data_IF_214485961425
#
_entry.id   IF_214485961425
#
_cell.length_a   1.000
_cell.length_b   1.000
_cell.length_c   1.000
_cell.angle_alpha   90.00
_cell.angle_beta   90.00
_cell.angle_gamma   90.00
#
_symmetry.space_group_name_H-M   'P 1'
#
loop_
_entity.id
_entity.type
_entity.pdbx_description
1 polymer ?
#
# COMPACT_ATOMS: atom_id res chain seq x y z
N UNK A 1 -3.01 -14.18 -37.35
CA UNK A 1 -2.98 -12.37 -36.77
C UNK A 1 -1.98 -12.80 -35.46
N UNK A 2 -0.61 -12.54 -35.30
CA UNK A 2 0.26 -13.04 -34.48
C UNK A 2 0.00 -12.13 -32.90
N UNK A 3 -0.22 -12.16 -31.78
CA UNK A 3 -0.09 -12.03 -30.22
C UNK A 3 1.29 -11.76 -30.29
N UNK A 4 1.63 -10.43 -30.39
CA UNK A 4 3.27 -9.78 -29.95
C UNK A 4 2.69 -9.37 -28.44
N UNK A 5 3.21 -10.70 -28.01
CA UNK A 5 2.92 -10.71 -26.80
C UNK A 5 3.94 -9.74 -25.93
N UNK A 6 3.51 -8.82 -25.16
CA UNK A 6 4.27 -7.82 -24.40
C UNK A 6 5.50 -7.94 -23.68
N UNK A 7 6.84 -7.63 -23.82
CA UNK A 7 7.96 -7.99 -23.19
C UNK A 7 7.90 -7.76 -21.30
N UNK A 8 8.66 -8.55 -20.99
CA UNK A 8 8.71 -8.11 -19.04
C UNK A 8 9.08 -6.47 -18.92
N UNK A 9 10.23 -6.04 -19.93
CA UNK A 9 9.99 -4.43 -20.09
C UNK A 9 9.18 -3.76 -20.49
N UNK A 10 8.39 -3.99 -21.77
CA UNK A 10 7.04 -3.00 -22.08
C UNK A 10 6.44 -3.32 -20.87
N UNK A 11 5.66 -4.42 -19.88
CA UNK A 11 5.19 -4.15 -18.98
C UNK A 11 5.50 -3.49 -17.62
N UNK A 12 6.60 -3.36 -17.70
CA UNK A 12 7.10 -2.41 -16.35
C UNK A 12 7.43 -0.68 -16.78
N UNK A 13 7.36 -0.42 -18.63
CA UNK A 13 7.51 0.30 -18.92
C UNK A 13 6.26 1.68 -18.43
N UNK A 14 6.46 2.96 -17.38
CA UNK A 14 5.87 3.84 -17.22
C UNK A 14 5.76 3.82 -16.07
N UNK A 15 5.94 2.87 -15.29
CA UNK A 15 5.81 2.93 -13.31
C UNK A 15 7.14 3.84 -12.80
N UNK A 16 6.60 4.09 -11.88
CA UNK A 16 8.02 5.53 -11.13
C UNK A 16 8.08 4.18 -10.60
N UNK A 17 7.22 3.62 -9.26
CA UNK A 17 7.78 1.86 -8.56
C UNK A 17 6.69 1.32 -9.16
N UNK A 18 7.74 0.02 -9.79
CA UNK A 18 7.17 -1.31 -9.97
C UNK A 18 7.17 -2.09 -9.36
N UNK A 19 6.74 -3.31 -9.19
CA UNK A 19 6.26 -4.69 -8.18
C UNK A 19 7.81 -4.85 -8.57
N UNK A 20 8.02 -5.56 -7.45
CA UNK A 20 9.39 -6.07 -7.25
C UNK A 20 9.54 -7.55 -6.97
N UNK A 21 8.80 -8.99 -7.94
CA UNK A 21 8.43 -9.95 -6.99
C UNK A 21 10.13 -10.52 -7.24
N UNK A 22 11.09 -10.62 -7.22
CA UNK A 22 12.31 -11.14 -7.67
C UNK A 22 13.30 -10.44 -5.91
N UNK A 23 12.50 -9.48 -5.46
CA UNK A 23 12.97 -8.58 -4.31
C UNK A 23 13.26 -9.33 -3.01
N UNK A 24 14.50 -9.49 -2.74
CA UNK A 24 14.97 -10.25 -0.86
C UNK A 24 14.01 -9.89 0.03
N UNK A 25 13.85 -11.15 0.42
CA UNK A 25 13.30 -11.35 2.25
C UNK A 25 11.51 -10.86 1.88
N UNK A 26 10.99 -11.35 0.70
CA UNK A 26 9.78 -10.59 0.09
C UNK A 26 8.96 -12.02 0.33
N UNK A 27 9.72 -12.88 -0.39
CA UNK A 27 8.76 -14.42 -0.20
C UNK A 27 9.99 -15.36 0.98
N UNK A 28 9.25 -16.79 0.86
CA UNK A 28 10.08 -17.47 1.13
C UNK A 28 9.76 -18.79 0.61
N UNK A 29 10.28 -19.85 0.10
CA UNK A 29 10.52 -20.77 -0.56
C UNK A 29 9.62 -22.05 0.71
N UNK A 30 8.54 -22.62 0.32
CA UNK A 30 8.16 -23.98 1.33
C UNK A 30 8.05 -25.16 0.45
N UNK A 31 7.92 -26.30 0.92
CA UNK A 31 7.88 -27.55 0.60
C UNK A 31 6.70 -27.89 0.71
N UNK A 32 5.71 -28.34 -0.02
CA UNK A 32 4.31 -29.12 0.62
C UNK A 32 4.05 -30.61 -0.20
N UNK A 33 2.87 -31.17 -0.24
CA UNK A 33 2.18 -31.76 -1.18
C UNK A 33 0.98 -31.68 -1.85
N UNK A 34 1.01 -31.81 -3.18
CA UNK A 34 -0.11 -31.41 -4.08
C UNK A 34 -1.18 -32.92 -3.80
N UNK A 35 -2.12 -32.73 -3.81
CA UNK A 35 -3.40 -33.76 -3.69
C UNK A 35 -3.87 -35.19 -4.16
N UNK A 36 -1.84 -35.35 -5.14
CA UNK A 36 -1.70 -36.57 -5.50
C UNK A 36 -0.69 -37.46 -4.38
N UNK A 37 -0.07 -36.41 -3.36
CA UNK A 37 0.82 -36.67 -2.49
C UNK A 37 2.44 -36.44 -3.16
N UNK A 38 2.28 -35.97 -4.48
CA UNK A 38 3.39 -35.48 -5.04
C UNK A 38 4.24 -34.49 -4.03
N UNK A 39 5.48 -34.01 -4.09
CA UNK A 39 6.13 -33.38 -3.28
C UNK A 39 6.07 -31.72 -4.25
N UNK A 40 5.79 -30.55 -3.73
CA UNK A 40 5.97 -29.47 -4.34
C UNK A 40 6.64 -28.34 -3.71
N UNK A 41 6.88 -27.30 -4.41
CA UNK A 41 7.76 -26.32 -4.51
C UNK A 41 7.03 -24.68 -4.78
N UNK A 42 6.53 -24.53 -3.50
CA UNK A 42 5.89 -23.04 -3.51
C UNK A 42 6.68 -22.04 -2.84
N UNK A 43 6.50 -20.81 -3.48
CA UNK A 43 6.84 -19.15 -2.88
C UNK A 43 5.89 -18.97 -2.59
N UNK A 44 6.01 -18.23 -0.66
CA UNK A 44 4.77 -18.24 -0.12
C UNK A 44 5.37 -16.85 0.21
N UNK A 45 4.09 -15.69 0.78
CA UNK A 45 4.65 -14.41 1.11
C UNK A 45 5.20 -14.62 2.58
N UNK A 46 5.95 -13.75 2.65
CA UNK A 46 6.75 -13.57 4.24
C UNK A 46 6.22 -11.99 5.05
N UNK A 47 5.09 -12.45 6.15
CA UNK A 47 4.52 -11.21 6.45
C UNK A 47 5.80 -11.00 8.08
N UNK A 48 5.68 -9.73 7.99
CA UNK A 48 6.64 -9.12 8.72
C UNK A 48 5.87 -7.90 9.77
N UNK A 49 5.85 -7.84 10.71
CA UNK A 49 5.00 -6.75 12.01
C UNK A 49 6.15 -5.17 12.07
N UNK A 50 5.17 -4.54 11.66
CA UNK A 50 5.80 -2.94 11.63
C UNK A 50 5.11 -2.32 12.65
N UNK A 51 5.92 -1.68 13.22
CA UNK A 51 5.08 -1.03 14.53
C UNK A 51 5.52 0.80 13.86
N UNK A 52 4.09 1.15 13.95
CA UNK A 52 4.47 3.07 13.56
C UNK A 52 4.02 4.11 15.04
N UNK A 53 5.09 4.60 14.81
CA UNK A 53 5.30 5.68 15.90
C UNK A 53 4.70 6.91 15.68
N UNK A 54 3.94 7.87 15.98
CA UNK A 54 3.76 9.16 15.93
C UNK A 54 4.61 10.14 17.03
N UNK A 55 5.41 10.68 16.51
CA UNK A 55 6.55 11.27 17.57
C UNK A 55 6.90 10.15 18.70
N UNK A 56 6.67 10.27 20.06
CA UNK A 56 6.89 9.65 21.21
C UNK A 56 5.70 8.21 21.38
N UNK A 57 4.73 8.68 20.41
CA UNK A 57 3.69 7.51 20.65
C UNK A 57 3.68 6.51 19.80
N UNK A 58 3.17 4.72 20.50
CA UNK A 58 3.04 4.15 19.38
C UNK A 58 1.57 4.20 18.83
N UNK A 59 1.21 3.73 17.96
CA UNK A 59 -0.32 4.10 17.41
C UNK A 59 -0.95 2.72 17.11
N UNK A 60 0.32 1.74 15.96
CA UNK A 60 -0.45 0.64 15.51
C UNK A 60 0.69 -0.46 15.05
N UNK A 61 0.73 -1.30 15.15
CA UNK A 61 1.59 -2.35 14.69
C UNK A 61 0.60 -3.52 13.64
N UNK A 62 0.95 -3.23 12.54
CA UNK A 62 0.53 -3.94 10.94
C UNK A 62 1.46 -4.93 10.43
N UNK A 63 0.78 -5.88 10.33
CA UNK A 63 1.51 -7.11 9.08
C UNK A 63 1.61 -6.52 8.31
N UNK A 64 2.64 -6.44 7.41
CA UNK A 64 3.49 -6.49 6.01
C UNK A 64 4.43 -6.87 5.50
N UNK A 65 4.78 -6.72 4.09
CA UNK A 65 5.73 -7.57 3.42
C UNK A 65 7.15 -7.04 4.26
N UNK A 66 6.84 -5.55 4.40
CA UNK A 66 8.00 -5.19 4.63
C UNK A 66 9.01 -4.25 3.75
N UNK A 67 8.50 -3.92 2.68
CA UNK A 67 8.61 -3.14 1.65
C UNK A 67 8.31 -1.90 1.90
N UNK A 68 8.96 -0.71 1.67
CA UNK A 68 8.45 1.40 1.42
C UNK A 68 7.71 1.17 3.19
N UNK A 69 8.22 0.91 4.30
CA UNK A 69 7.86 1.14 6.00
C UNK A 69 7.40 2.44 5.94
N UNK A 70 8.44 3.49 5.37
CA UNK A 70 8.17 4.79 5.52
C UNK A 70 6.64 5.38 4.89
N UNK A 71 6.47 5.14 3.34
CA UNK A 71 5.32 5.12 2.91
C UNK A 71 3.98 4.61 3.66
N UNK A 72 4.58 3.46 4.23
CA UNK A 72 3.02 2.94 4.72
C UNK A 72 3.18 3.59 6.14
N UNK A 73 3.76 4.07 7.18
CA UNK A 73 3.26 4.94 8.17
C UNK A 73 2.95 6.16 7.51
N UNK A 74 3.63 7.20 6.81
CA UNK A 74 3.03 8.45 6.45
C UNK A 74 1.29 8.00 6.16
N UNK A 75 1.33 6.90 5.26
CA UNK A 75 -0.24 6.85 4.43
C UNK A 75 -1.10 6.89 5.50
N UNK A 76 -0.99 5.50 6.18
CA UNK A 76 -1.51 5.30 7.45
C UNK A 76 -2.07 6.59 8.26
N UNK A 77 -1.03 6.75 8.73
CA UNK A 77 -1.52 8.60 9.82
C UNK A 77 -2.04 8.91 9.19
N UNK A 78 -1.88 9.89 7.82
CA UNK A 78 -2.73 10.29 7.00
C UNK A 78 -3.96 10.01 6.85
N UNK A 79 -4.17 8.76 6.40
CA UNK A 79 -5.76 8.26 5.82
C UNK A 79 -6.57 7.78 7.27
N UNK A 80 -6.19 8.06 8.78
CA UNK A 80 -6.49 8.33 10.33
C UNK A 80 -6.72 9.61 10.46
N UNK A 81 -6.45 10.10 9.64
CA UNK A 81 -6.30 11.90 10.18
C UNK A 81 -5.59 12.45 10.99
N UNK A 82 -4.32 11.57 11.20
CA UNK A 82 -3.68 12.38 12.20
C UNK A 82 -2.42 13.05 11.56
N UNK A 83 -2.25 13.05 10.60
CA UNK A 83 -1.42 14.13 9.86
C UNK A 83 -2.25 15.28 8.67
N UNK A 84 -2.26 16.44 9.29
CA UNK A 84 -2.79 17.71 8.58
C UNK A 84 -2.27 18.02 7.24
N UNK A 85 -1.26 17.45 6.70
CA UNK A 85 -0.48 17.70 5.87
C UNK A 85 0.96 17.32 5.92
N UNK A 86 1.70 17.07 5.26
CA UNK A 86 3.74 16.99 4.85
C UNK A 86 4.28 17.90 5.69
N UNK A 87 3.51 18.98 5.71
CA UNK A 87 4.80 20.24 6.14
C UNK A 87 4.41 20.38 7.74
N UNK A 88 3.94 19.57 8.58
CA UNK A 88 3.80 19.48 9.53
C UNK A 88 5.03 17.99 10.06
N UNK A 89 5.26 17.51 9.06
CA UNK A 89 6.45 16.28 9.25
C UNK A 89 7.49 16.97 9.27
N UNK A 90 8.38 16.18 10.36
CA UNK A 90 10.22 16.45 10.25
C UNK A 90 10.89 15.65 9.94
N UNK A 91 10.78 14.82 10.36
CA UNK A 91 11.42 13.50 9.52
C UNK A 91 10.21 12.36 9.60
N UNK A 92 10.83 11.17 9.19
CA UNK A 92 10.32 9.89 9.11
C UNK A 92 11.97 8.98 9.06
N UNK A 93 11.47 7.81 10.16
CA UNK A 93 12.85 7.37 10.48
C UNK A 93 12.45 5.76 10.66
N UNK A 94 13.08 4.78 9.65
CA UNK A 94 13.01 3.19 10.08
C UNK A 94 13.84 2.86 10.80
N UNK A 95 13.65 2.12 11.48
CA UNK A 95 14.58 0.75 12.59
C UNK A 95 14.54 -0.36 11.81
N UNK A 96 15.05 -0.79 10.56
CA UNK A 96 15.55 -1.92 10.52
C UNK A 96 15.25 -3.24 11.42
N UNK A 97 15.98 -2.96 11.95
CA UNK A 97 16.52 -4.10 13.37
C UNK A 97 15.24 -4.57 14.35
N UNK A 98 14.49 -3.39 14.65
CA UNK A 98 13.39 -2.59 15.38
C UNK A 98 12.08 -3.25 15.10
N UNK A 99 11.80 -3.11 13.58
CA UNK A 99 10.90 -2.98 12.95
C UNK A 99 10.20 -1.86 13.13
N UNK A 100 10.45 -0.90 13.39
CA UNK A 100 9.60 0.20 13.82
C UNK A 100 9.88 1.55 12.99
N UNK A 101 8.82 2.53 12.44
CA UNK A 101 8.76 3.51 11.84
C UNK A 101 8.30 5.02 12.45
N UNK A 102 9.19 5.56 12.91
CA UNK A 102 8.86 6.81 13.92
C UNK A 102 8.84 8.13 12.78
N UNK A 103 7.27 8.41 12.76
CA UNK A 103 6.85 9.82 11.90
C UNK A 103 7.36 10.95 13.38
N UNK A 104 8.33 11.78 12.78
CA UNK A 104 7.98 12.94 13.82
C UNK A 104 7.45 14.65 13.38
N UNK A 105 6.48 14.89 13.80
CA UNK A 105 6.26 16.21 13.15
C UNK A 105 6.54 17.46 14.25
N UNK A 106 6.46 18.56 13.57
CA UNK A 106 7.07 20.19 13.86
C UNK A 106 6.32 20.54 15.37
N UNK A 107 5.15 20.22 15.57
CA UNK A 107 4.55 20.66 16.48
C UNK A 107 3.74 19.23 17.14
N UNK A 108 3.59 19.46 18.69
CA UNK A 108 3.04 18.20 18.95
C UNK A 108 1.62 18.02 18.95
N UNK A 109 1.34 16.76 18.67
CA UNK A 109 0.13 16.69 17.87
C UNK A 109 -1.10 15.69 19.31
N UNK A 110 -1.92 16.33 19.56
CA UNK A 110 -3.40 16.32 20.43
C UNK A 110 -3.54 14.62 20.28
N UNK A 111 -3.02 13.47 19.61
CA UNK A 111 -3.86 12.68 19.29
C UNK A 111 -4.62 11.46 20.61
N UNK A 112 -4.13 11.50 21.69
CA UNK A 112 -4.52 10.89 22.93
C UNK A 112 -5.78 10.87 22.83
N UNK A 113 -6.63 12.22 22.81
CA UNK A 113 -7.96 11.89 22.07
C UNK A 113 -8.33 11.08 21.57
N UNK A 114 -8.23 11.22 20.18
CA UNK A 114 -8.16 10.31 18.94
C UNK A 114 -7.94 9.06 18.90
N UNK A 115 -7.01 8.17 19.86
CA UNK A 115 -6.69 6.99 20.50
C UNK A 115 -7.67 6.39 20.84
N UNK A 116 -8.22 7.59 21.95
CA UNK A 116 -9.48 6.75 22.75
C UNK A 116 -11.04 6.82 21.80
N UNK A 117 -11.09 6.91 20.86
CA UNK A 117 -12.13 6.25 19.79
C UNK A 117 -11.87 5.02 19.23
N UNK A 118 -11.21 4.40 19.52
CA UNK A 118 -10.60 3.32 18.56
C UNK A 118 -12.15 2.51 18.26
N UNK A 119 -12.19 2.47 16.85
CA UNK A 119 -13.11 1.16 16.38
C UNK A 119 -12.31 0.01 15.72
N UNK A 120 -12.71 -1.32 16.53
CA UNK A 120 -12.42 -2.69 15.72
C UNK A 120 -13.11 -2.83 14.69
N UNK A 121 -12.47 -2.90 13.62
CA UNK A 121 -13.67 -3.35 12.30
C UNK A 121 -13.28 -4.67 12.14
N UNK A 122 -14.08 -5.34 11.60
CA UNK A 122 -13.79 -6.69 11.27
C UNK A 122 -13.70 -7.06 10.23
N UNK A 123 -12.45 -7.68 9.96
CA UNK A 123 -11.71 -8.02 8.58
C UNK A 123 -10.79 -8.70 8.80
N UNK A 124 -9.61 -9.12 7.62
CA UNK A 124 -8.37 -9.74 7.35
C UNK A 124 -7.41 -9.19 7.83
N UNK A 125 -7.29 -8.05 8.88
CA UNK A 125 -6.30 -6.95 9.70
C UNK A 125 -6.74 -6.34 11.16
N UNK A 126 -6.40 -5.94 11.76
CA UNK A 126 -7.09 -5.64 12.82
C UNK A 126 -6.76 -4.14 12.36
N UNK A 127 -7.93 -3.73 11.48
CA UNK A 127 -8.14 -2.44 11.23
C UNK A 127 -8.67 -1.57 12.12
N UNK A 128 -7.99 -0.80 13.06
CA UNK A 128 -8.37 0.45 14.12
C UNK A 128 -8.46 1.82 13.04
N UNK A 129 -9.84 1.72 12.73
CA UNK A 129 -10.61 2.79 12.56
C UNK A 129 -10.89 4.01 13.33
N UNK A 130 -10.05 5.14 13.35
CA UNK A 130 -10.34 6.02 14.87
C UNK A 130 -11.67 6.83 14.31
N UNK A 131 -12.76 7.07 14.92
CA UNK A 131 -13.78 7.44 15.15
C UNK A 131 -13.85 9.09 14.50
N UNK A 132 -12.82 10.08 14.27
CA UNK A 132 -13.03 10.98 13.90
C UNK A 132 -12.87 10.97 12.37
N UNK A 133 -12.37 9.62 12.08
CA UNK A 133 -12.17 9.71 10.40
C UNK A 133 -13.54 9.91 9.83
N UNK A 134 -14.67 9.26 10.40
CA UNK A 134 -15.75 9.00 9.58
C UNK A 134 -16.39 10.22 9.77
N UNK A 135 -16.21 11.16 10.66
CA UNK A 135 -17.19 12.73 10.79
C UNK A 135 -16.40 13.61 9.51
N UNK A 136 -14.44 13.38 9.36
CA UNK A 136 -14.14 14.18 8.47
C UNK A 136 -14.54 13.89 7.01
N UNK A 137 -15.26 12.33 7.18
CA UNK A 137 -15.79 12.17 5.38
C UNK A 137 -17.22 12.86 5.35
N UNK A 138 -17.94 13.25 6.21
CA UNK A 138 -19.02 13.82 6.35
C UNK A 138 -18.99 15.25 5.56
N UNK A 139 -19.18 15.72 4.16
CA UNK A 139 -19.59 17.03 3.87
C UNK A 139 -18.40 16.80 2.93
N UNK A 140 -17.29 15.58 2.57
CA UNK A 140 -16.26 15.81 1.62
C UNK A 140 -16.93 15.49 0.30
N UNK A 141 -17.05 16.49 -0.46
CA UNK A 141 -17.27 16.50 -2.33
C UNK A 141 -16.40 15.99 -3.05
N UNK A 142 -16.28 14.88 -3.12
CA UNK A 142 -15.18 14.35 -4.04
C UNK A 142 -15.32 15.35 -5.97
N UNK A 143 -14.49 15.81 -6.99
CA UNK A 143 -14.60 16.52 -7.62
C UNK A 143 -15.37 15.82 -8.39
N UNK A 144 -15.36 16.53 -9.89
CA UNK A 144 -16.27 15.44 -10.71
C UNK A 144 -15.12 14.83 -11.71
N UNK A 145 -15.23 13.71 -12.17
CA UNK A 145 -14.10 12.99 -12.79
C UNK A 145 -14.36 12.39 -13.79
N UNK A 146 -14.28 12.32 -15.09
CA UNK A 146 -14.62 11.54 -15.82
C UNK A 146 -13.32 10.49 -16.59
N UNK A 147 -14.06 8.87 -16.61
CA UNK A 147 -13.81 8.03 -16.47
C UNK A 147 -14.13 7.47 -18.18
N UNK A 148 -12.95 7.08 -18.90
CA UNK A 148 -13.02 6.48 -19.67
C UNK A 148 -13.19 4.41 -19.61
N UNK A 149 -14.12 3.80 -20.37
CA UNK A 149 -14.05 2.51 -20.16
C UNK A 149 -12.63 1.88 -20.95
N UNK A 150 -12.06 2.45 -21.88
CA UNK A 150 -11.29 1.85 -22.37
C UNK A 150 -10.05 1.93 -22.15
N UNK A 151 -10.04 2.94 -20.80
CA UNK A 151 -8.52 3.14 -19.76
C UNK A 151 -8.96 1.89 -19.12
N UNK A 152 -9.94 1.16 -18.79
CA UNK A 152 -10.12 0.31 -17.61
C UNK A 152 -9.71 -0.63 -18.36
N UNK A 153 -9.87 -1.54 -19.09
CA UNK A 153 -9.39 -2.28 -20.19
C UNK A 153 -7.92 -2.13 -20.29
N UNK A 154 -7.53 -1.35 -20.64
CA UNK A 154 -6.34 -0.94 -20.92
C UNK A 154 -5.55 -1.00 -19.24
N UNK A 155 -5.96 -0.54 -18.66
CA UNK A 155 -5.18 -0.96 -17.11
C UNK A 155 -5.06 -2.03 -16.84
N UNK A 156 -6.47 -2.90 -16.86
CA UNK A 156 -6.88 -4.32 -16.37
C UNK A 156 -5.35 -5.51 -17.33
N UNK A 157 -5.65 -4.93 -18.78
CA UNK A 157 -4.65 -5.87 -19.34
C UNK A 157 -2.94 -5.27 -19.04
N UNK A 158 -2.55 -4.45 -18.74
CA UNK A 158 -1.41 -4.21 -18.24
C UNK A 158 -0.83 -4.78 -17.07
N UNK A 159 -1.59 -4.32 -16.00
CA UNK A 159 -1.92 -4.38 -14.70
C UNK A 159 -1.70 -6.35 -14.50
N UNK A 160 -2.39 -6.87 -14.91
CA UNK A 160 -2.68 -8.50 -14.36
C UNK A 160 -1.87 -8.87 -15.48
N UNK A 161 -0.65 -8.52 -16.20
CA UNK A 161 0.18 -9.01 -16.98
C UNK A 161 1.59 -8.34 -16.26
N UNK A 162 1.55 -7.09 -15.17
CA UNK A 162 2.72 -6.95 -15.11
C UNK A 162 3.34 -7.98 -13.75
N UNK A 163 4.73 -8.31 -13.91
CA UNK A 163 5.29 -9.55 -12.74
C UNK A 163 5.35 -8.70 -11.92
N UNK A 164 4.50 -9.69 -10.55
CA UNK A 164 4.32 -8.82 -9.44
C UNK A 164 4.17 -10.32 -8.61
N UNK A 165 4.59 -10.34 -6.67
CA UNK A 165 4.28 -10.81 -5.90
C UNK A 165 3.13 -11.70 -5.82
N UNK A 166 1.80 -11.00 -6.59
CA UNK A 166 0.50 -11.90 -6.80
C UNK A 166 0.61 -12.80 -7.93
N UNK A 167 1.29 -12.74 -8.82
CA UNK A 167 1.66 -13.36 -10.02
C UNK A 167 3.09 -14.45 -9.21
N UNK A 168 3.68 -14.02 -8.46
CA UNK A 168 4.59 -15.21 -8.42
C UNK A 168 4.39 -16.42 -6.78
N UNK A 169 3.44 -15.40 -6.11
CA UNK A 169 3.13 -16.42 -4.82
C UNK A 169 1.97 -16.30 -4.64
N UNK A 170 1.08 -15.49 -5.12
CA UNK A 170 -0.33 -15.14 -4.42
C UNK A 170 -0.92 -14.93 -3.14
N UNK A 171 -1.40 -14.51 -2.60
CA UNK A 171 -2.40 -14.42 -1.04
C UNK A 171 -1.45 -13.01 -1.16
N UNK A 172 -1.45 -12.03 -1.85
CA UNK A 172 -1.20 -10.90 -1.74
C UNK A 172 -2.28 -9.69 -2.19
N UNK A 173 -2.43 -8.25 -2.00
CA UNK A 173 -3.02 -7.71 -2.26
C UNK A 173 -1.92 -5.98 -3.44
N UNK A 174 -2.31 -6.24 -4.72
CA UNK A 174 -1.88 -4.95 -5.35
C UNK A 174 -2.57 -3.99 -5.41
N UNK A 175 -2.43 -2.74 -5.30
CA UNK A 175 -2.66 -1.36 -5.15
C UNK A 175 -2.13 -0.76 -6.50
N UNK A 176 -2.82 0.10 -7.49
CA UNK A 176 -2.00 0.40 -8.64
C UNK A 176 -2.95 1.89 -8.54
N UNK A 177 -1.29 3.29 -8.58
CA UNK A 177 -2.08 4.44 -8.78
C UNK A 177 -1.93 4.62 -10.59
N UNK A 178 -2.71 5.18 -11.40
CA UNK A 178 -2.85 5.45 -12.41
C UNK A 178 -2.96 6.75 -13.18
N UNK A 179 -2.83 7.30 -14.07
CA UNK A 179 -3.60 8.50 -14.55
C UNK A 179 -3.65 8.44 -15.92
N UNK A 180 -5.00 8.72 -16.22
CA UNK A 180 -6.16 7.77 -17.98
C UNK A 180 -5.29 6.37 -17.22
N UNK A 181 -5.16 5.90 -18.84
CA UNK A 181 -4.47 4.28 -18.70
C UNK A 181 -2.88 4.47 -18.77
N UNK A 182 -2.52 5.23 -17.67
CA UNK A 182 -1.11 4.67 -17.66
C UNK A 182 -0.94 4.71 -16.22
N UNK A 183 -0.28 3.32 -15.73
CA UNK A 183 0.11 2.77 -14.75
C UNK A 183 1.46 3.52 -13.83
N UNK A 184 1.38 4.29 -12.89
CA UNK A 184 2.28 5.07 -12.54
C UNK A 184 3.13 4.48 -11.00
N UNK A 185 2.46 3.77 -9.89
CA UNK A 185 2.88 3.35 -8.78
C UNK A 185 1.99 1.94 -8.55
N UNK A 186 3.08 1.09 -8.47
CA UNK A 186 2.40 -0.41 -8.07
C UNK A 186 2.92 -0.55 -6.57
N UNK A 187 1.90 -1.19 -5.43
CA UNK A 187 2.11 -1.38 -4.65
C UNK A 187 1.39 -2.66 -4.02
N UNK A 188 2.66 -3.46 -3.45
CA UNK A 188 1.85 -4.31 -2.86
C UNK A 188 1.75 -4.46 -1.15
N UNK A 189 1.08 -5.51 -0.86
CA UNK A 189 1.11 -5.87 0.91
C UNK A 189 0.04 -6.91 1.01
N UNK A 190 0.50 -7.99 1.82
CA UNK A 190 -0.66 -8.61 2.52
C UNK A 190 -1.99 -7.80 3.14
N UNK A 191 -2.15 -6.87 3.72
CA UNK A 191 -3.42 -6.34 3.97
C UNK A 191 -3.46 -4.91 2.91
N UNK A 192 -4.80 -5.01 2.07
CA UNK A 192 -5.16 -4.57 0.98
C UNK A 192 -4.85 -2.90 1.91
N UNK A 193 -5.65 -2.64 2.81
CA UNK A 193 -5.24 -1.75 3.47
C UNK A 193 -3.38 -0.98 3.11
N UNK A 194 -3.03 -1.54 3.47
CA UNK A 194 -1.84 -1.25 3.76
C UNK A 194 -0.90 -0.83 2.38
N UNK A 195 -1.52 -1.44 0.84
CA UNK A 195 -1.28 -1.13 -0.39
C UNK A 195 -1.63 -0.11 -0.66
N UNK A 196 -2.87 0.20 -0.07
CA UNK A 196 -3.74 1.91 -0.05
C UNK A 196 -2.59 3.00 0.48
N UNK A 197 -2.42 2.43 1.66
CA UNK A 197 -2.04 3.58 2.71
C UNK A 197 -0.45 3.67 2.12
N UNK A 198 0.39 2.96 1.65
CA UNK A 198 1.89 3.33 1.14
C UNK A 198 1.68 4.11 -0.60
N UNK A 199 0.13 3.67 -1.25
CA UNK A 199 0.40 5.17 -2.17
C UNK A 199 0.00 6.40 -1.53
N UNK A 200 -0.81 6.65 -0.86
CA UNK A 200 -1.37 7.64 0.00
C UNK A 200 0.27 7.82 0.74
N UNK A 201 1.14 7.46 1.06
CA UNK A 201 2.25 7.72 1.87
C UNK A 201 3.43 8.57 0.58
N UNK A 202 3.39 7.35 -0.35
CA UNK A 202 4.50 8.17 -1.75
C UNK A 202 3.57 9.42 -2.39
N UNK A 203 2.11 9.34 -2.58
CA UNK A 203 1.59 10.38 -3.22
C UNK A 203 1.68 11.85 -2.01
N UNK A 204 1.45 11.78 -0.67
CA UNK A 204 1.96 12.94 0.28
C UNK A 204 3.87 12.75 -0.01
N UNK A 205 4.49 12.32 -0.10
CA UNK A 205 6.01 12.28 0.08
C UNK A 205 6.66 13.09 -1.78
N UNK A 206 5.51 12.74 -2.48
CA UNK A 206 6.21 13.71 -3.36
C UNK A 206 5.44 14.34 -3.92
N UNK A 207 4.68 15.06 -3.21
CA UNK A 207 3.67 16.15 -3.24
C UNK A 207 2.17 15.58 -4.40
N UNK A 208 2.67 14.73 -5.05
CA UNK A 208 1.46 14.19 -5.71
C UNK A 208 -0.31 14.61 -5.37
N UNK A 209 -1.01 15.22 -6.26
CA UNK A 209 -2.53 14.89 -6.24
C UNK A 209 -3.30 13.85 -6.47
N UNK A 210 -4.36 13.63 -5.86
CA UNK A 210 -5.70 12.14 -6.66
C UNK A 210 -6.26 13.07 -7.23
N UNK A 211 -6.67 14.10 -7.51
CA UNK A 211 -7.48 15.02 -8.32
C UNK A 211 -7.62 14.35 -9.58
N UNK A 212 -6.47 13.81 -10.15
CA UNK A 212 -6.56 13.55 -12.22
C UNK A 212 -6.44 12.09 -12.08
N UNK A 213 -6.53 11.09 -10.15
CA UNK A 213 -5.57 9.81 -10.51
C UNK A 213 -6.63 8.86 -10.77
N UNK A 214 -6.59 7.49 -10.88
CA UNK A 214 -7.41 6.39 -10.30
C UNK A 214 -6.64 5.41 -9.85
N UNK A 215 -7.29 4.67 -8.50
CA UNK A 215 -6.87 4.14 -7.97
C UNK A 215 -7.38 2.94 -8.57
N UNK A 216 -6.32 1.97 -8.66
CA UNK A 216 -6.94 0.33 -8.99
C UNK A 216 -6.50 -0.40 -8.33
N UNK A 217 -7.45 -1.73 -7.48
CA UNK A 217 -7.22 -2.66 -6.54
C UNK A 217 -7.94 -3.53 -6.59
#
# INVERSE_FOLDING_TARGET
MGQFGLTKKDLLQGYMIAPNPDGMNLTKTVQGLDHFGNTVVSQVIEEKPLTIYLNSQEIVTAMTIGDYPEYLAVGFLRNQGMLDGLNTVSSVDYDEDLSVVVVRTKTETSFEDKLKKKTRTSGCAVGTVFGDMMEGLEGLKLPASSLRISWLYDLSNKINQTPSLYLAAGAIHGTVLCKQNQTLVYMEDVGRHNAVDKIAGWMASNDVSGSDKILYT
#
